data_IF_088556640171
#
_entry.id   IF_088556640171
#
_cell.length_a   1.000
_cell.length_b   1.000
_cell.length_c   1.000
_cell.angle_alpha   90.00
_cell.angle_beta   90.00
_cell.angle_gamma   90.00
#
_symmetry.space_group_name_H-M   'P 1'
#
loop_
_entity.id
_entity.type
_entity.pdbx_description
1 polymer ?
#
# COMPACT_ATOMS: atom_id res chain seq x y z
N UNK A 1 20.48 -7.94 -12.99
CA UNK A 1 19.17 -8.32 -13.66
C UNK A 1 19.11 -9.51 -12.38
N UNK A 2 17.53 -8.59 -11.90
CA UNK A 2 16.83 -9.78 -11.37
C UNK A 2 15.45 -10.34 -11.77
N UNK A 3 15.54 -11.06 -11.50
CA UNK A 3 13.54 -11.76 -11.90
C UNK A 3 12.72 -12.09 -11.00
N UNK A 4 11.73 -11.73 -11.33
CA UNK A 4 10.20 -11.94 -9.93
C UNK A 4 9.56 -12.16 -11.12
N UNK A 5 9.36 -13.61 -10.76
CA UNK A 5 8.18 -15.21 -11.64
C UNK A 5 7.16 -15.26 -10.81
N UNK A 6 5.73 -14.70 -11.05
CA UNK A 6 4.62 -14.80 -9.96
C UNK A 6 3.64 -15.67 -11.55
N UNK A 7 2.38 -15.95 -10.91
CA UNK A 7 1.67 -16.97 -11.71
C UNK A 7 1.23 -16.12 -13.01
N UNK A 8 0.63 -14.96 -12.44
CA UNK A 8 0.43 -14.43 -13.93
C UNK A 8 1.00 -12.90 -14.89
N UNK A 9 2.51 -12.84 -13.42
CA UNK A 9 3.00 -11.81 -13.78
C UNK A 9 4.81 -11.78 -14.09
N UNK A 10 5.70 -11.43 -15.05
CA UNK A 10 7.32 -11.34 -14.84
C UNK A 10 7.86 -9.60 -14.66
N UNK A 11 8.04 -9.79 -13.45
CA UNK A 11 8.79 -8.61 -13.42
C UNK A 11 10.25 -8.72 -13.62
N UNK A 12 10.85 -7.72 -14.62
CA UNK A 12 12.29 -7.60 -14.65
C UNK A 12 12.77 -6.27 -13.74
N UNK A 13 13.58 -6.61 -13.64
CA UNK A 13 14.60 -5.56 -12.33
C UNK A 13 16.14 -5.97 -13.00
N UNK A 14 16.62 -4.18 -13.43
CA UNK A 14 18.08 -4.40 -13.10
C UNK A 14 18.26 -4.98 -14.86
N UNK A 15 17.88 -4.26 -16.00
CA UNK A 15 17.84 -5.15 -17.33
C UNK A 15 19.02 -3.87 -17.83
N UNK A 16 19.96 -4.45 -18.73
CA UNK A 16 21.22 -4.32 -19.28
C UNK A 16 21.37 -2.88 -20.25
N UNK A 17 19.82 -2.42 -20.54
CA UNK A 17 19.58 -1.90 -21.73
C UNK A 17 20.55 -0.71 -21.40
N UNK A 18 20.50 0.49 -22.75
CA UNK A 18 21.18 1.03 -22.63
C UNK A 18 19.94 2.05 -22.24
N UNK A 19 19.78 3.63 -21.81
CA UNK A 19 19.18 4.43 -21.31
C UNK A 19 18.69 4.98 -22.84
N UNK A 20 19.93 5.56 -23.36
CA UNK A 20 19.42 5.89 -24.68
C UNK A 20 18.59 4.89 -25.99
N UNK A 21 18.77 4.06 -26.17
CA UNK A 21 17.79 2.91 -26.49
C UNK A 21 16.41 3.19 -26.00
N UNK A 22 16.52 3.11 -24.86
CA UNK A 22 15.24 3.05 -23.93
C UNK A 22 14.50 4.95 -24.34
N UNK A 23 15.27 5.50 -24.68
CA UNK A 23 14.73 7.30 -24.97
C UNK A 23 14.25 7.03 -26.16
N UNK A 24 14.94 6.74 -27.15
CA UNK A 24 14.98 6.66 -28.66
C UNK A 24 13.79 5.34 -29.00
N UNK A 25 12.84 4.37 -28.00
CA UNK A 25 12.27 3.99 -28.13
C UNK A 25 10.74 4.23 -27.73
N UNK A 26 11.11 5.36 -26.79
CA UNK A 26 10.10 6.46 -26.47
C UNK A 26 9.06 7.28 -27.21
N UNK A 27 10.61 7.59 -27.99
CA UNK A 27 10.33 8.66 -28.77
C UNK A 27 9.63 8.28 -30.12
N UNK A 28 10.09 7.14 -30.67
CA UNK A 28 9.20 6.27 -31.57
C UNK A 28 7.86 5.53 -31.32
N UNK A 29 7.36 5.04 -30.23
CA UNK A 29 6.20 5.13 -29.95
C UNK A 29 5.20 6.21 -29.57
N UNK A 30 6.03 7.35 -28.90
CA UNK A 30 5.13 8.71 -29.02
C UNK A 30 4.97 8.78 -30.91
N UNK A 31 5.69 8.61 -32.01
CA UNK A 31 5.55 9.15 -32.45
C UNK A 31 4.36 8.15 -33.76
N UNK A 32 4.73 7.18 -33.46
CA UNK A 32 3.23 5.99 -33.84
C UNK A 32 1.95 5.82 -32.59
N UNK A 33 2.10 6.69 -32.00
CA UNK A 33 0.31 7.52 -31.15
C UNK A 33 0.15 8.54 -32.39
N UNK A 34 0.96 9.42 -32.81
CA UNK A 34 0.44 10.22 -33.52
C UNK A 34 -0.10 9.95 -34.25
N UNK A 35 0.48 9.46 -35.20
CA UNK A 35 0.31 8.43 -36.28
C UNK A 35 -0.94 7.81 -36.64
N UNK A 36 -1.06 7.07 -35.24
CA UNK A 36 -2.42 5.84 -35.34
C UNK A 36 -3.83 6.60 -35.06
N UNK A 37 -4.74 6.24 -36.25
CA UNK A 37 -6.29 6.47 -36.38
C UNK A 37 -7.33 6.05 -35.54
N UNK A 38 -6.97 4.36 -35.17
CA UNK A 38 -7.50 4.02 -34.40
C UNK A 38 -7.33 4.02 -32.59
N UNK A 39 -7.90 3.94 -32.33
CA UNK A 39 -8.42 4.23 -30.70
C UNK A 39 -7.90 3.24 -29.88
N UNK A 40 -8.11 2.10 -30.01
CA UNK A 40 -7.83 1.01 -29.39
C UNK A 40 -6.02 0.91 -29.56
N UNK A 41 -5.67 0.91 -31.03
CA UNK A 41 -3.74 1.17 -31.30
C UNK A 41 -3.30 2.27 -30.09
N UNK A 42 -3.77 3.58 -30.08
CA UNK A 42 -3.57 4.24 -29.17
C UNK A 42 -3.59 4.22 -27.65
N UNK A 43 -4.76 3.14 -27.26
CA UNK A 43 -4.68 3.30 -25.81
C UNK A 43 -3.36 2.09 -25.35
N UNK A 44 -3.58 0.88 -26.77
CA UNK A 44 -2.15 0.21 -26.61
C UNK A 44 -1.14 0.76 -26.35
N UNK A 45 -0.78 1.18 -27.23
CA UNK A 45 0.67 2.12 -27.35
C UNK A 45 0.85 2.89 -26.05
N UNK A 46 0.13 3.66 -26.02
CA UNK A 46 0.14 4.31 -24.40
C UNK A 46 0.59 3.46 -23.40
N UNK A 47 -0.51 1.92 -23.15
CA UNK A 47 -0.33 1.40 -22.04
C UNK A 47 1.62 0.87 -22.10
N UNK A 48 2.09 0.47 -23.74
CA UNK A 48 3.60 0.21 -23.61
C UNK A 48 4.38 1.80 -23.68
N UNK A 49 3.76 2.61 -23.81
CA UNK A 49 4.45 3.58 -23.82
C UNK A 49 4.94 3.60 -22.18
N UNK A 50 3.91 3.78 -21.52
CA UNK A 50 3.48 3.74 -20.01
C UNK A 50 4.62 2.67 -19.00
N UNK A 51 4.50 1.43 -19.78
CA UNK A 51 5.59 0.76 -19.34
C UNK A 51 7.10 0.67 -19.41
N UNK A 52 7.72 1.22 -20.56
CA UNK A 52 8.62 1.85 -20.98
C UNK A 52 9.12 2.93 -20.62
N UNK A 53 8.19 3.95 -19.90
CA UNK A 53 8.47 5.46 -19.50
C UNK A 53 8.17 5.61 -18.37
N UNK A 54 7.26 4.86 -17.16
CA UNK A 54 7.07 4.58 -16.13
C UNK A 54 8.03 3.48 -15.65
N UNK A 55 9.22 3.68 -16.20
CA UNK A 55 9.95 2.76 -16.07
C UNK A 55 10.63 2.05 -14.63
N UNK A 56 10.62 0.99 -14.63
CA UNK A 56 11.61 0.52 -13.50
C UNK A 56 13.06 1.57 -13.45
N UNK A 57 12.67 2.88 -13.18
CA UNK A 57 14.01 3.77 -13.37
C UNK A 57 13.48 4.91 -12.56
N UNK A 58 13.00 4.42 -11.27
CA UNK A 58 13.13 5.34 -9.82
C UNK A 58 14.08 5.89 -9.85
N UNK A 59 14.51 7.33 -10.37
CA UNK A 59 15.70 7.76 -10.07
C UNK A 59 15.53 8.18 -8.64
N UNK A 60 16.21 7.41 -7.70
CA UNK A 60 16.82 7.82 -6.61
C UNK A 60 17.76 6.78 -6.71
N UNK A 61 19.01 7.35 -5.67
CA UNK A 61 20.36 7.60 -5.26
C UNK A 61 20.40 6.02 -4.97
N UNK A 62 19.64 5.02 -4.82
CA UNK A 62 19.61 3.77 -4.64
C UNK A 62 18.37 2.98 -4.34
N UNK A 63 18.37 1.56 -4.67
CA UNK A 63 17.39 0.55 -4.65
C UNK A 63 16.03 0.79 -3.38
N UNK A 64 17.63 0.90 -2.28
CA UNK A 64 16.35 0.79 -1.14
C UNK A 64 15.76 2.33 -0.99
N UNK A 65 16.16 3.58 -1.31
CA UNK A 65 15.33 4.73 -1.34
C UNK A 65 14.12 4.33 -2.23
N UNK A 66 14.45 4.36 -3.00
CA UNK A 66 13.57 4.10 -4.24
C UNK A 66 11.93 2.86 -3.73
N UNK A 67 12.16 1.94 -3.21
CA UNK A 67 11.17 0.78 -2.26
C UNK A 67 10.65 1.15 -1.30
N UNK A 68 11.58 1.90 -0.23
CA UNK A 68 11.19 2.31 1.18
C UNK A 68 9.94 3.59 0.52
N UNK A 69 10.41 4.88 -0.54
CA UNK A 69 9.32 5.80 -1.13
C UNK A 69 7.82 5.15 -1.61
N UNK A 70 7.82 4.04 -2.33
CA UNK A 70 7.26 3.45 -2.99
C UNK A 70 6.70 2.91 -1.62
N UNK A 71 6.50 2.02 -0.97
CA UNK A 71 6.00 1.15 0.12
C UNK A 71 4.82 2.62 0.70
N UNK A 72 5.77 2.91 1.65
CA UNK A 72 5.36 4.65 2.11
C UNK A 72 3.99 4.98 1.45
N UNK A 73 4.12 4.73 -0.07
CA UNK A 73 3.31 5.85 -0.66
C UNK A 73 2.24 5.06 -0.95
N UNK A 74 2.09 3.71 -0.72
CA UNK A 74 1.36 2.75 -0.85
C UNK A 74 0.38 2.47 -0.12
N UNK A 75 0.79 2.38 1.36
CA UNK A 75 0.59 2.36 2.91
C UNK A 75 -0.39 3.23 2.76
N UNK A 76 0.40 4.76 2.17
CA UNK A 76 -0.64 6.08 2.72
C UNK A 76 -1.92 6.09 1.94
N UNK A 77 -1.69 5.66 0.36
CA UNK A 77 -2.90 5.77 -0.54
C UNK A 77 -3.68 4.57 -0.04
N UNK A 78 -3.61 3.19 0.44
CA UNK A 78 -4.49 2.07 1.05
C UNK A 78 -5.11 2.99 2.49
N UNK A 79 -4.72 3.44 3.10
CA UNK A 79 -4.90 3.90 4.09
C UNK A 79 -5.83 4.96 4.11
N UNK A 80 -5.87 6.07 3.49
CA UNK A 80 -6.43 7.29 3.31
C UNK A 80 -7.71 6.71 2.42
N UNK A 81 -8.00 5.36 1.12
CA UNK A 81 -9.12 4.66 1.02
C UNK A 81 -9.74 4.47 1.91
N UNK A 82 -9.44 3.30 2.63
CA UNK A 82 -10.18 2.77 4.04
C UNK A 82 -10.94 3.98 5.04
N UNK A 83 -9.89 4.71 5.08
CA UNK A 83 -10.48 5.95 6.08
C UNK A 83 -11.87 6.70 5.07
N UNK A 84 -11.68 6.89 4.20
CA UNK A 84 -12.95 7.62 3.39
C UNK A 84 -13.94 6.44 3.15
N UNK A 85 -14.21 5.24 3.13
CA UNK A 85 -15.05 4.47 2.94
C UNK A 85 -15.49 3.83 4.17
N UNK A 86 -14.62 3.48 5.53
CA UNK A 86 -14.94 3.68 6.81
C UNK A 86 -15.17 4.49 7.81
N UNK A 87 -14.96 5.25 7.46
CA UNK A 87 -14.65 6.88 8.39
C UNK A 87 -13.16 6.77 8.94
N UNK A 88 -13.25 7.65 9.92
CA UNK A 88 -11.84 8.14 10.92
C UNK A 88 -12.37 8.31 12.03
N UNK A 89 -11.35 7.39 12.93
CA UNK A 89 -12.05 7.34 14.33
C UNK A 89 -10.41 7.76 15.10
N UNK A 90 -10.24 8.31 15.76
CA UNK A 90 -9.03 8.74 16.97
C UNK A 90 -7.92 7.63 17.17
N UNK A 91 -6.92 7.88 16.53
CA UNK A 91 -5.59 6.63 16.82
C UNK A 91 -5.52 6.61 17.94
N UNK A 92 -4.30 5.78 18.17
CA UNK A 92 -3.44 5.89 19.57
C UNK A 92 -4.45 4.48 20.09
N UNK A 93 -4.96 3.58 19.86
CA UNK A 93 -5.84 2.95 20.45
C UNK A 93 -6.72 3.59 21.32
N UNK A 94 -7.10 4.65 21.66
CA UNK A 94 -8.15 5.57 22.04
C UNK A 94 -9.54 5.56 21.69
N UNK A 95 -9.71 4.44 20.12
CA UNK A 95 -11.01 4.25 20.41
C UNK A 95 -11.77 2.66 20.06
N UNK A 96 -10.06 2.13 20.88
CA UNK A 96 -10.51 0.51 21.12
C UNK A 96 -11.06 0.86 23.16
N UNK A 97 -10.37 1.88 23.78
CA UNK A 97 -10.72 1.91 24.90
C UNK A 97 -11.86 2.42 25.21
N UNK A 98 -12.56 3.12 24.11
CA UNK A 98 -13.56 3.68 24.04
C UNK A 98 -14.66 2.81 24.15
N UNK A 99 -14.31 1.71 22.99
CA UNK A 99 -15.39 0.76 22.83
C UNK A 99 -15.25 -0.28 23.92
N UNK A 100 -14.23 -0.16 25.15
CA UNK A 100 -14.06 -1.10 25.81
C UNK A 100 -14.82 -0.50 27.13
N UNK A 101 -15.34 0.19 27.44
CA UNK A 101 -16.16 0.78 28.12
C UNK A 101 -17.46 0.68 27.84
N UNK A 102 -17.98 0.83 26.75
CA UNK A 102 -19.37 0.35 26.13
C UNK A 102 -19.82 -1.23 26.40
N UNK A 103 -18.61 -2.27 26.08
CA UNK A 103 -18.93 -3.36 26.41
C UNK A 103 -19.21 -3.56 28.37
N UNK A 104 -18.71 -2.65 29.04
CA UNK A 104 -19.34 -2.80 30.60
C UNK A 104 -21.10 -2.64 30.44
N UNK A 105 -21.67 -2.06 29.34
CA UNK A 105 -22.98 -2.04 29.73
C UNK A 105 -23.95 -3.47 29.02
N UNK A 106 -23.40 -4.66 28.55
CA UNK A 106 -23.69 -5.45 27.72
C UNK A 106 -24.05 -6.47 28.79
N UNK A 107 -25.47 -6.80 28.81
CA UNK A 107 -25.80 -8.20 29.57
C UNK A 107 -25.84 -9.29 29.28
N UNK A 108 -25.06 -10.05 29.82
CA UNK A 108 -24.83 -11.52 29.42
C UNK A 108 -25.54 -12.15 30.39
N UNK A 109 -25.93 -13.50 29.60
CA UNK A 109 -27.25 -14.59 29.80
C UNK A 109 -26.39 -15.76 30.91
N UNK A 110 -24.89 -15.91 30.72
CA UNK A 110 -23.95 -16.84 31.21
C UNK A 110 -22.82 -16.38 31.88
N UNK A 111 -22.09 -17.42 32.80
CA UNK A 111 -21.26 -16.73 33.51
C UNK A 111 -20.04 -16.94 32.81
N UNK A 112 -19.78 -17.80 31.67
CA UNK A 112 -18.91 -17.66 30.69
C UNK A 112 -18.79 -16.88 29.76
N UNK A 113 -19.98 -16.27 29.28
CA UNK A 113 -20.43 -15.00 28.75
C UNK A 113 -19.38 -13.86 29.17
N UNK A 114 -20.03 -13.97 30.46
CA UNK A 114 -19.18 -12.92 31.13
C UNK A 114 -17.45 -12.85 31.10
N UNK A 115 -16.99 -14.00 31.30
CA UNK A 115 -15.80 -14.10 31.21
C UNK A 115 -15.06 -13.44 29.88
N UNK A 116 -15.56 -14.20 29.02
CA UNK A 116 -15.13 -13.61 27.58
C UNK A 116 -15.53 -12.50 27.24
N UNK A 117 -16.45 -11.69 27.53
CA UNK A 117 -16.19 -10.26 27.69
C UNK A 117 -15.24 -9.73 28.13
N UNK A 118 -15.10 -10.23 29.61
CA UNK A 118 -13.68 -9.53 30.47
C UNK A 118 -12.40 -9.74 29.61
N UNK A 119 -12.25 -10.80 28.69
CA UNK A 119 -11.06 -11.23 27.89
C UNK A 119 -10.93 -10.58 27.05
N UNK A 120 -11.90 -9.58 26.07
CA UNK A 120 -12.03 -8.88 24.81
C UNK A 120 -11.79 -7.72 25.57
N UNK A 121 -12.33 -7.24 26.57
CA UNK A 121 -12.19 -5.85 26.89
C UNK A 121 -10.52 -5.70 27.78
N UNK A 122 -9.62 -6.71 27.92
CA UNK A 122 -8.46 -6.76 28.38
C UNK A 122 -7.57 -7.06 26.89
N UNK A 123 -8.16 -7.82 25.84
CA UNK A 123 -7.47 -7.55 25.05
C UNK A 123 -7.49 -6.52 24.20
N UNK A 124 -8.36 -5.64 24.23
CA UNK A 124 -8.94 -4.60 23.69
C UNK A 124 -7.82 -3.13 24.38
N UNK A 125 -7.63 -3.38 25.47
CA UNK A 125 -6.33 -2.98 26.30
C UNK A 125 -4.90 -2.64 25.93
N UNK A 126 -4.53 -3.69 25.48
CA UNK A 126 -3.21 -3.77 24.95
C UNK A 126 -2.34 -2.83 24.06
N UNK A 127 -3.46 -2.80 23.32
CA UNK A 127 -2.64 -1.93 22.14
C UNK A 127 -2.18 -0.31 22.84
N UNK A 128 -3.06 0.05 24.07
CA UNK A 128 -2.71 0.98 24.29
C UNK A 128 -1.63 1.03 25.09
N UNK A 129 -1.00 0.34 26.28
CA UNK A 129 -0.71 -0.61 26.93
C UNK A 129 0.93 -0.54 26.18
N UNK A 130 1.05 -1.24 25.29
CA UNK A 130 1.88 -1.71 23.70
C UNK A 130 2.58 -0.65 23.47
N UNK A 131 1.94 0.43 23.09
CA UNK A 131 2.44 1.54 22.96
C UNK A 131 2.87 2.78 23.91
N UNK A 132 2.30 2.71 24.50
CA UNK A 132 2.35 3.82 25.58
C UNK A 132 4.42 2.89 26.46
N UNK A 133 4.66 2.08 26.58
CA UNK A 133 5.55 1.29 26.93
C UNK A 133 7.06 1.24 25.86
N UNK A 134 6.58 1.13 24.76
CA UNK A 134 7.70 1.65 23.77
C UNK A 134 7.94 3.33 23.97
N UNK A 135 6.90 3.79 24.10
CA UNK A 135 7.74 5.21 24.22
C UNK A 135 8.13 5.73 25.55
N UNK A 136 8.15 4.97 26.73
CA UNK A 136 8.92 4.92 27.57
C UNK A 136 10.03 4.48 27.76
N UNK A 137 10.59 3.58 26.43
CA UNK A 137 12.30 2.60 26.66
C UNK A 137 12.67 3.69 25.69
N UNK A 138 12.11 4.33 24.52
CA UNK A 138 13.06 5.03 23.81
C UNK A 138 13.60 6.36 24.20
#
# INVERSE_FOLDING_TARGET
MRFTISKDDTVILDGVGDKKGIEERCEQLRSSIKLSTSDYDKEKLQERLAKNSGGVAIGGASEAEVGEKKDRVTDALNATKTAVEEGIVPGGGVALLYASKELDNLITANFDQKIGVQIIQNALKAPVHSSCECRSRG
#
